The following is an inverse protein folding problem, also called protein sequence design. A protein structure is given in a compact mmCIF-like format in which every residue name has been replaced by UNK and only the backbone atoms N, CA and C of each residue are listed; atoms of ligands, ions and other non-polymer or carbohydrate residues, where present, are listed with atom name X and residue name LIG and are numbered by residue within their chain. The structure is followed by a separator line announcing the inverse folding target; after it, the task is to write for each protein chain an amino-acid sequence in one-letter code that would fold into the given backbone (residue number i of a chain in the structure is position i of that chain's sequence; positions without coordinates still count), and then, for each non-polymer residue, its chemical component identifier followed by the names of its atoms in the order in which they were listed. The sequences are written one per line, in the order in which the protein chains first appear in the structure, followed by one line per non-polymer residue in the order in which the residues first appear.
data_IF_690996181798
#
_entry.id   IF_690996181798
#
_cell.length_a   1.000
_cell.length_b   1.000
_cell.length_c   1.000
_cell.angle_alpha   90.00
_cell.angle_beta   90.00
_cell.angle_gamma   90.00
#
_symmetry.space_group_name_H-M   'P 1'
#
loop_
_entity.id
_entity.type
_entity.pdbx_description
1 polymer ?
#
# COMPACT_ATOMS: atom_id res chain seq x y z
N UNK A 1 39.21 17.54 25.86
CA UNK A 1 39.29 16.51 26.05
C UNK A 1 38.42 16.24 24.53
N UNK A 2 39.36 15.92 23.60
CA UNK A 2 38.93 15.30 22.28
C UNK A 2 38.20 14.21 22.35
N UNK A 3 36.73 13.66 22.18
CA UNK A 3 36.49 12.79 22.52
C UNK A 3 36.72 11.75 21.05
N UNK A 4 37.69 10.84 20.71
CA UNK A 4 37.98 10.46 19.14
C UNK A 4 37.44 9.21 19.37
N UNK A 5 35.90 9.12 19.36
CA UNK A 5 35.10 8.48 18.63
C UNK A 5 35.77 7.71 17.27
N UNK A 6 35.90 6.36 17.55
CA UNK A 6 36.09 5.83 16.38
C UNK A 6 35.38 5.71 15.44
N UNK A 7 35.76 4.98 14.28
CA UNK A 7 34.67 4.99 12.80
C UNK A 7 33.47 3.99 13.31
N UNK A 8 32.64 4.22 12.88
CA UNK A 8 31.18 3.05 13.15
C UNK A 8 30.77 2.71 12.08
N UNK A 9 30.52 1.18 11.77
CA UNK A 9 30.24 0.61 11.38
C UNK A 9 28.49 -0.07 10.93
N UNK A 10 27.74 0.33 10.02
CA UNK A 10 26.24 -0.35 10.27
C UNK A 10 26.62 -1.52 9.15
N UNK A 11 26.34 -3.10 9.64
CA UNK A 11 26.39 -3.91 8.39
C UNK A 11 25.41 -4.15 8.33
N UNK A 12 24.28 -4.45 7.26
CA UNK A 12 22.74 -5.01 6.89
C UNK A 12 23.19 -5.87 6.49
N UNK A 13 22.62 -7.68 6.78
CA UNK A 13 22.27 -8.57 6.05
C UNK A 13 20.74 -8.96 5.68
N UNK A 14 20.65 -7.99 4.46
CA UNK A 14 19.47 -7.97 4.01
C UNK A 14 18.79 -9.56 3.32
N UNK A 15 17.28 -9.76 4.13
CA UNK A 15 16.62 -10.62 4.25
C UNK A 15 17.02 -11.65 5.15
N UNK A 16 17.52 -11.47 6.04
CA UNK A 16 18.14 -12.44 7.10
C UNK A 16 16.92 -12.71 7.90
N UNK A 17 16.11 -13.23 7.80
CA UNK A 17 15.43 -13.22 9.28
C UNK A 17 15.63 -14.26 10.00
N UNK A 18 14.98 -14.01 11.40
CA UNK A 18 14.71 -14.95 12.09
C UNK A 18 13.23 -15.63 12.15
N UNK A 19 13.88 -16.87 12.30
CA UNK A 19 13.10 -18.35 12.78
C UNK A 19 13.36 -19.52 13.53
N UNK A 20 12.82 -20.05 14.10
CA UNK A 20 13.37 -21.12 15.24
C UNK A 20 12.75 -22.51 14.41
N UNK A 21 12.09 -22.48 12.90
CA UNK A 21 12.19 -23.62 12.32
C UNK A 21 13.73 -23.74 11.84
N UNK A 22 13.38 -25.41 11.79
CA UNK A 22 14.97 -25.60 10.60
C UNK A 22 14.73 -26.45 9.22
N UNK A 23 13.39 -26.56 9.15
CA UNK A 23 13.19 -27.37 7.61
C UNK A 23 12.87 -25.90 6.90
N UNK A 24 13.18 -25.69 5.81
CA UNK A 24 13.52 -24.65 4.54
C UNK A 24 14.04 -23.43 5.54
N UNK A 25 14.93 -23.56 6.39
CA UNK A 25 15.45 -22.69 7.00
C UNK A 25 16.85 -22.26 6.47
N UNK A 26 17.79 -22.35 5.71
CA UNK A 26 18.96 -21.61 5.34
C UNK A 26 19.78 -21.48 6.41
N UNK A 27 19.34 -20.41 6.94
CA UNK A 27 20.28 -19.37 8.18
C UNK A 27 20.71 -20.74 9.34
N UNK A 28 19.27 -21.39 9.37
CA UNK A 28 19.72 -22.33 10.63
C UNK A 28 20.08 -23.75 10.52
N UNK A 29 20.23 -23.68 9.21
CA UNK A 29 21.44 -24.92 8.41
C UNK A 29 22.42 -24.83 7.82
N UNK A 30 22.72 -23.53 7.68
CA UNK A 30 24.50 -22.97 7.63
C UNK A 30 25.65 -23.20 8.90
N UNK A 31 26.31 -23.42 8.90
CA UNK A 31 27.40 -23.12 9.75
C UNK A 31 28.01 -21.45 9.94
N UNK A 32 27.70 -20.97 10.41
CA UNK A 32 28.34 -19.92 10.71
C UNK A 32 28.51 -19.42 11.98
N UNK A 33 29.97 -20.04 12.36
CA UNK A 33 30.59 -20.08 13.87
C UNK A 33 30.56 -18.88 14.11
N UNK A 34 31.28 -17.52 13.39
CA UNK A 34 31.63 -16.29 13.57
C UNK A 34 30.11 -15.27 13.78
N UNK A 35 29.03 -15.74 13.58
CA UNK A 35 27.75 -14.96 13.70
C UNK A 35 26.96 -15.81 15.07
N UNK A 36 27.25 -16.90 15.10
CA UNK A 36 27.17 -17.89 16.72
C UNK A 36 27.75 -16.87 17.76
N UNK A 37 29.00 -16.85 17.46
CA UNK A 37 29.92 -15.95 18.51
C UNK A 37 29.49 -14.91 18.90
N UNK A 38 29.25 -13.89 17.75
CA UNK A 38 28.81 -12.30 17.99
C UNK A 38 27.41 -12.47 19.27
N UNK A 39 26.38 -13.58 18.51
CA UNK A 39 25.45 -13.32 19.15
C UNK A 39 25.34 -13.89 21.00
N UNK A 40 26.50 -15.07 20.92
CA UNK A 40 26.32 -15.31 22.23
C UNK A 40 27.49 -14.34 23.53
N UNK A 41 28.52 -13.47 22.69
CA UNK A 41 29.56 -12.60 23.21
C UNK A 41 28.98 -11.21 23.06
N UNK A 42 28.16 -10.99 22.39
CA UNK A 42 27.49 -9.34 22.29
C UNK A 42 25.89 -9.28 22.64
N UNK A 43 25.68 -7.85 23.16
CA UNK A 43 24.47 -7.55 22.91
C UNK A 43 23.44 -7.78 21.84
N UNK A 44 22.56 -8.50 21.98
CA UNK A 44 21.26 -8.51 20.70
C UNK A 44 20.02 -8.66 20.94
N UNK A 45 19.11 -8.01 20.10
CA UNK A 45 17.98 -8.08 20.14
C UNK A 45 17.07 -8.62 18.30
N UNK A 46 15.84 -8.81 18.99
CA UNK A 46 15.02 -9.28 17.63
C UNK A 46 14.33 -7.94 17.55
N UNK A 47 13.73 -7.34 16.11
CA UNK A 47 13.05 -6.22 15.81
C UNK A 47 12.02 -6.63 15.16
N UNK A 48 10.36 -6.26 14.82
CA UNK A 48 9.67 -6.43 13.84
C UNK A 48 10.11 -5.58 12.75
N UNK A 49 9.84 -6.71 11.55
CA UNK A 49 10.64 -6.21 10.47
C UNK A 49 9.54 -6.26 9.24
N UNK A 50 7.66 -6.57 9.34
CA UNK A 50 6.95 -6.57 9.09
C UNK A 50 5.47 -5.38 9.63
N UNK A 51 4.23 -5.07 8.93
CA UNK A 51 3.46 -4.36 9.02
C UNK A 51 3.41 -3.18 9.94
N UNK A 52 2.83 -2.70 11.14
CA UNK A 52 2.53 -1.65 11.46
C UNK A 52 4.19 -0.68 11.87
N UNK A 53 4.99 -1.94 11.84
CA UNK A 53 6.33 -1.85 12.90
C UNK A 53 7.24 -1.25 12.00
N UNK A 54 6.73 -1.04 10.39
CA UNK A 54 7.88 -0.89 9.40
C UNK A 54 7.22 0.27 8.42
N UNK A 55 5.81 0.73 9.25
CA UNK A 55 5.22 1.24 8.17
C UNK A 55 4.26 0.89 6.85
N UNK A 56 3.88 -0.33 7.28
CA UNK A 56 2.71 -0.86 6.16
C UNK A 56 1.84 -1.17 6.62
N UNK A 57 0.82 -1.75 5.93
CA UNK A 57 -0.72 -1.92 6.55
C UNK A 57 -0.09 -3.38 7.50
N UNK A 58 -1.34 -3.70 8.29
CA UNK A 58 -1.20 -4.64 9.04
C UNK A 58 -1.37 -6.09 8.54
N UNK A 59 -0.48 -6.75 8.67
CA UNK A 59 -0.85 -8.36 7.85
C UNK A 59 0.08 -8.47 6.47
N UNK A 60 0.55 -7.11 6.09
CA UNK A 60 1.65 -7.02 5.00
C UNK A 60 3.27 -7.53 5.19
N UNK A 61 4.06 -8.32 4.68
CA UNK A 61 5.27 -8.51 4.66
C UNK A 61 6.12 -7.16 4.37
N UNK A 62 7.16 -7.49 5.23
CA UNK A 62 8.27 -6.12 5.36
C UNK A 62 9.23 -6.64 4.31
N UNK A 63 9.59 -5.30 3.50
CA UNK A 63 10.54 -5.42 2.22
C UNK A 63 11.96 -4.69 2.76
N UNK A 64 12.82 -4.89 1.81
CA UNK A 64 14.12 -3.94 2.05
C UNK A 64 13.90 -2.42 1.66
N UNK A 65 12.77 -1.88 1.17
CA UNK A 65 12.91 -0.60 0.76
C UNK A 65 12.15 0.00 1.97
N UNK A 66 11.41 -0.47 2.73
CA UNK A 66 10.72 0.13 4.12
C UNK A 66 11.59 -0.57 5.05
N UNK A 67 12.53 -1.19 5.57
CA UNK A 67 13.37 -1.67 5.59
C UNK A 67 14.93 -0.13 6.29
N UNK A 68 15.32 -0.18 4.92
CA UNK A 68 16.28 0.70 5.06
C UNK A 68 15.92 2.13 4.92
N UNK A 69 14.28 2.47 4.71
CA UNK A 69 14.04 3.71 4.69
C UNK A 69 14.13 3.95 6.66
N UNK A 70 13.28 2.96 7.39
CA UNK A 70 12.90 3.13 8.62
C UNK A 70 14.03 3.11 9.40
N UNK A 71 15.43 2.81 8.62
CA UNK A 71 16.74 2.78 9.33
C UNK A 71 17.32 3.91 9.48
N UNK A 72 17.40 4.46 7.53
CA UNK A 72 18.08 6.20 7.11
C UNK A 72 17.14 7.47 8.16
N UNK A 73 15.61 6.79 8.01
CA UNK A 73 15.56 8.08 9.04
C UNK A 73 15.60 7.89 10.56
N UNK A 74 15.81 6.47 11.28
CA UNK A 74 15.73 6.53 12.32
C UNK A 74 14.44 6.14 13.06
N UNK A 75 13.42 6.19 12.70
CA UNK A 75 12.29 6.25 12.69
C UNK A 75 11.32 5.48 11.80
N UNK A 76 9.81 4.83 12.26
CA UNK A 76 9.17 4.16 11.23
C UNK A 76 8.16 5.50 10.25
N UNK A 77 8.33 5.13 8.86
CA UNK A 77 8.27 5.87 7.91
C UNK A 77 6.77 5.10 7.30
N UNK A 78 5.70 5.70 7.49
CA UNK A 78 4.17 5.10 6.84
C UNK A 78 4.66 5.30 5.32
N UNK A 79 4.53 4.07 4.88
CA UNK A 79 4.01 3.94 3.17
C UNK A 79 2.75 5.24 2.76
N UNK A 80 2.83 5.72 1.82
CA UNK A 80 1.41 5.92 1.28
C UNK A 80 0.18 5.87 1.61
N UNK A 81 -0.30 3.93 1.53
CA UNK A 81 -1.21 3.40 1.31
C UNK A 81 -1.22 3.36 2.91
N UNK A 82 -0.54 3.19 4.01
CA UNK A 82 -0.63 2.89 5.29
C UNK A 82 -1.15 4.31 6.09
N UNK A 83 -0.26 5.56 5.15
CA UNK A 83 -0.92 7.42 5.66
C UNK A 83 -2.22 7.71 5.08
N UNK A 84 -2.34 7.13 4.24
CA UNK A 84 -4.03 7.36 3.62
C UNK A 84 -5.02 6.24 4.76
N UNK A 85 -4.75 4.92 4.62
CA UNK A 85 -5.44 4.07 5.61
C UNK A 85 -5.77 4.66 6.93
N UNK A 86 -4.52 5.69 7.70
CA UNK A 86 -4.25 6.25 8.73
C UNK A 86 -5.81 7.44 9.00
N UNK A 87 -5.45 8.61 7.64
CA UNK A 87 -5.94 9.54 7.66
C UNK A 87 -7.19 9.20 7.09
N UNK A 88 -8.29 7.97 6.76
CA UNK A 88 -9.14 7.69 6.86
C UNK A 88 -10.15 7.47 7.92
N UNK A 89 -8.98 7.13 8.89
CA UNK A 89 -9.24 6.32 10.20
C UNK A 89 -9.27 7.24 10.92
N UNK A 90 -8.77 8.32 11.28
CA UNK A 90 -8.49 9.47 11.96
C UNK A 90 -9.46 10.92 10.99
N UNK A 91 -9.76 10.21 10.39
CA UNK A 91 -11.34 11.60 9.74
C UNK A 91 -10.37 13.01 8.37
N UNK A 92 -9.02 12.80 9.13
CA UNK A 92 -7.58 13.75 8.07
C UNK A 92 -8.07 13.80 6.18
N UNK A 93 -8.17 12.38 6.69
CA UNK A 93 -8.69 12.12 4.57
C UNK A 93 -10.17 13.24 4.27
N UNK A 94 -10.54 13.38 5.25
CA UNK A 94 -12.25 13.98 4.62
C UNK A 94 -12.00 15.44 4.76
N UNK A 95 -10.75 15.87 5.07
CA UNK A 95 -10.35 17.48 5.56
C UNK A 95 -9.77 17.83 4.43
N UNK A 96 -8.99 16.71 3.59
CA UNK A 96 -7.92 17.14 2.57
C UNK A 96 -8.42 18.51 1.79
N UNK A 97 -7.89 19.19 1.31
CA UNK A 97 -8.47 20.59 0.20
C UNK A 97 -8.29 20.18 -0.82
N UNK A 98 -6.95 19.45 -1.43
CA UNK A 98 -6.99 19.17 -2.38
C UNK A 98 -8.69 18.27 -3.69
N UNK A 99 -8.72 16.95 -2.51
CA UNK A 99 -9.74 16.23 -2.60
C UNK A 99 -11.62 17.08 -2.42
N UNK A 100 -11.20 18.25 -1.23
CA UNK A 100 -12.78 19.13 -1.13
C UNK A 100 -13.24 19.69 -2.10
N UNK A 101 -11.67 20.73 -2.52
CA UNK A 101 -11.58 21.49 -3.84
C UNK A 101 -12.33 20.86 -5.24
N UNK A 102 -12.16 19.38 -6.15
CA UNK A 102 -12.24 18.72 -6.23
C UNK A 102 -13.65 18.43 -6.36
N UNK A 103 -14.34 18.03 -5.16
CA UNK A 103 -15.96 17.53 -5.10
C UNK A 103 -16.33 18.96 -5.09
N UNK A 104 -16.07 19.78 -4.67
CA UNK A 104 -17.28 21.26 -4.73
C UNK A 104 -16.99 21.95 -5.66
N UNK A 105 -15.82 21.59 -6.75
CA UNK A 105 -15.84 22.28 -8.02
C UNK A 105 -17.38 21.13 -8.95
N UNK A 106 -17.31 20.15 -8.60
CA UNK A 106 -18.00 18.85 -9.49
C UNK A 106 -19.66 19.30 -8.87
N UNK A 107 -19.56 19.44 -7.77
CA UNK A 107 -20.71 20.48 -7.16
C UNK A 107 -21.69 21.60 -7.67
N UNK A 108 -20.70 22.49 -8.06
CA UNK A 108 -20.87 24.09 -7.91
C UNK A 108 -21.09 23.99 -9.41
N UNK A 109 -20.66 23.15 -10.37
CA UNK A 109 -20.77 23.23 -11.79
C UNK A 109 -21.44 22.17 -12.33
N UNK A 110 -22.71 21.62 -11.59
CA UNK A 110 -23.04 20.36 -11.69
C UNK A 110 -22.16 19.45 -13.02
N UNK A 111 -21.40 18.81 -12.49
CA UNK A 111 -20.04 17.94 -13.13
C UNK A 111 -20.25 16.34 -12.51
N UNK A 112 -19.85 15.97 -13.52
CA UNK A 112 -19.40 14.61 -12.94
C UNK A 112 -17.96 14.16 -12.19
N UNK A 113 -18.17 13.35 -11.23
CA UNK A 113 -16.74 12.97 -10.69
C UNK A 113 -16.33 11.89 -11.13
N UNK A 114 -15.13 11.63 -11.56
CA UNK A 114 -14.01 10.15 -12.10
C UNK A 114 -13.44 9.73 -11.19
N UNK A 115 -13.74 8.69 -10.26
CA UNK A 115 -12.74 8.03 -9.52
C UNK A 115 -12.29 6.52 -10.19
N UNK A 116 -11.15 6.81 -10.64
CA UNK A 116 -10.14 6.02 -11.17
C UNK A 116 -9.18 5.17 -10.09
N UNK A 117 -8.84 3.91 -10.49
CA UNK A 117 -7.61 2.76 -9.97
C UNK A 117 -7.61 1.61 -10.22
N UNK A 118 -6.59 1.03 -9.06
CA UNK A 118 -6.58 -0.43 -8.95
C UNK A 118 -7.06 -0.74 -8.16
N UNK A 119 -8.43 -1.60 -8.26
CA UNK A 119 -9.55 -2.35 -7.60
C UNK A 119 -9.39 -3.72 -7.19
N UNK A 120 -8.68 -3.54 -5.71
CA UNK A 120 -8.48 -4.81 -5.22
C UNK A 120 -7.63 -4.89 -3.55
N UNK A 121 -7.54 -5.44 -3.22
CA UNK A 121 -6.96 -5.66 -1.52
C UNK A 121 -5.98 -6.33 -2.02
N UNK A 122 -5.01 -6.01 -2.76
CA UNK A 122 -3.51 -6.07 -3.17
C UNK A 122 -2.43 -5.47 -2.32
N UNK A 123 -2.57 -4.05 -1.71
CA UNK A 123 -2.16 -2.83 -0.63
C UNK A 123 -0.58 -3.01 -1.30
N UNK A 124 -0.69 -3.17 -2.54
CA UNK A 124 0.92 -2.60 -3.39
C UNK A 124 0.38 -1.00 -4.18
N UNK A 125 -0.04 -1.20 -4.96
CA UNK A 125 -0.35 0.16 -5.77
C UNK A 125 -1.34 1.14 -5.27
N UNK A 126 -2.57 0.02 -4.43
CA UNK A 126 -4.26 0.94 -4.44
C UNK A 126 -4.84 -0.11 -3.08
N UNK A 127 -5.70 0.58 -2.73
CA UNK A 127 -6.88 -0.01 -1.82
C UNK A 127 -7.95 0.60 -2.20
N UNK A 128 -8.89 -0.87 -2.34
CA UNK A 128 -10.54 -0.48 -2.86
C UNK A 128 -10.89 0.85 -1.73
N UNK A 129 -10.75 0.80 -0.18
CA UNK A 129 -11.56 0.97 0.63
C UNK A 129 -11.03 2.71 0.32
N UNK A 130 -9.90 3.20 -0.10
CA UNK A 130 -9.36 4.36 -0.48
C UNK A 130 -10.65 5.02 -1.47
N UNK A 131 -10.91 4.10 -2.35
CA UNK A 131 -12.23 4.66 -3.27
C UNK A 131 -13.66 4.46 -3.04
N UNK A 132 -13.77 3.64 -1.88
CA UNK A 132 -14.93 4.10 -0.72
C UNK A 132 -15.03 4.82 0.30
N UNK A 133 -13.70 5.80 0.64
CA UNK A 133 -13.59 6.98 1.36
C UNK A 133 -14.06 8.11 0.36
N UNK A 134 -13.79 7.67 -0.79
CA UNK A 134 -14.20 8.84 -1.58
C UNK A 134 -15.16 9.03 -2.31
N UNK A 135 -15.84 7.77 -2.17
CA UNK A 135 -17.59 7.95 -2.44
C UNK A 135 -18.68 8.42 -1.46
N UNK A 136 -17.54 7.96 -0.22
CA UNK A 136 -18.48 8.48 0.59
C UNK A 136 -18.28 10.13 1.00
N UNK A 137 -17.28 10.72 0.33
CA UNK A 137 -17.15 12.10 0.45
C UNK A 137 -18.10 12.60 -0.42
N UNK A 138 -18.16 12.05 -1.29
CA UNK A 138 -18.79 12.52 -2.53
C UNK A 138 -20.66 12.45 -2.36
N UNK A 139 -20.82 11.34 -1.07
CA UNK A 139 -22.08 11.08 -1.18
C UNK A 139 -22.08 12.60 -0.29
N UNK A 140 -22.12 12.91 1.28
CA UNK A 140 -21.68 13.58 1.95
C UNK A 140 -21.54 14.97 1.49
N UNK A 141 -21.48 15.50 0.25
CA UNK A 141 -21.12 16.75 -0.44
C UNK A 141 -22.90 16.67 -1.61
N UNK A 142 -23.76 15.65 -2.03
CA UNK A 142 -24.97 15.66 -2.46
C UNK A 142 -24.59 15.22 -3.94
N UNK A 143 -22.86 14.91 -4.17
CA UNK A 143 -22.61 14.39 -5.92
C UNK A 143 -23.68 13.31 -6.64
N UNK A 144 -24.38 13.35 -7.55
CA UNK A 144 -25.04 12.54 -7.91
C UNK A 144 -24.50 11.78 -9.12
N UNK A 145 -23.77 12.48 -9.64
CA UNK A 145 -22.52 11.71 -10.92
C UNK A 145 -21.74 11.65 -10.39
N UNK A 146 -21.36 10.14 -10.06
CA UNK A 146 -20.23 9.50 -9.88
C UNK A 146 -19.52 8.04 -10.39
N UNK A 147 -18.76 8.14 -11.70
CA UNK A 147 -18.44 7.22 -12.49
C UNK A 147 -17.08 6.58 -11.74
N UNK A 148 -16.91 5.43 -11.19
CA UNK A 148 -15.71 4.65 -11.17
C UNK A 148 -15.28 3.21 -12.37
N UNK A 149 -14.11 3.92 -12.44
CA UNK A 149 -13.32 3.13 -13.40
C UNK A 149 -12.13 2.20 -12.61
N UNK A 150 -12.47 0.48 -12.94
CA UNK A 150 -12.16 -0.58 -12.03
C UNK A 150 -10.68 -0.96 -12.88
N UNK A 151 -9.71 -0.45 -12.60
CA UNK A 151 -8.83 -1.46 -13.01
C UNK A 151 -8.34 -2.62 -12.39
N UNK A 152 -8.26 -3.83 -13.05
CA UNK A 152 -8.21 -5.00 -12.35
C UNK A 152 -6.91 -5.47 -12.24
N UNK A 153 -6.64 -6.20 -11.11
CA UNK A 153 -5.12 -6.53 -10.65
C UNK A 153 -4.81 -7.99 -11.53
N UNK A 154 -4.97 -8.70 -10.61
CA UNK A 154 -4.33 -10.34 -10.75
C UNK A 154 -3.07 -10.38 -11.16
N UNK A 155 -2.25 -9.55 -10.39
CA UNK A 155 -0.99 -9.57 -10.40
C UNK A 155 -0.78 -9.72 -8.87
N UNK A 156 -0.71 -8.38 -7.75
CA UNK A 156 -0.83 -8.59 -6.29
C UNK A 156 -1.88 -9.13 -5.78
N UNK A 157 -2.81 -9.93 -6.54
CA UNK A 157 -4.00 -10.67 -5.75
C UNK A 157 -4.48 -12.05 -7.00
N UNK A 158 -4.99 -12.99 -6.93
CA UNK A 158 -5.05 -14.40 -7.03
C UNK A 158 -5.68 -13.67 -8.84
N UNK A 159 -5.05 -14.00 -10.23
CA UNK A 159 -5.48 -13.75 -11.24
C UNK A 159 -6.56 -14.18 -11.71
N UNK A 160 -7.61 -15.13 -11.20
CA UNK A 160 -9.06 -15.23 -11.00
C UNK A 160 -9.78 -14.64 -10.23
N UNK A 161 -9.70 -12.85 -9.79
CA UNK A 161 -10.22 -12.78 -8.62
C UNK A 161 -11.20 -11.50 -8.95
N UNK A 162 -10.92 -10.83 -10.20
CA UNK A 162 -11.46 -9.33 -10.27
C UNK A 162 -13.05 -9.52 -10.05
N UNK A 163 -13.72 -10.62 -10.62
CA UNK A 163 -15.32 -10.52 -10.60
C UNK A 163 -15.37 -9.93 -8.59
N UNK A 164 -14.94 -10.41 -7.59
CA UNK A 164 -15.34 -10.19 -6.33
C UNK A 164 -14.81 -8.59 -6.44
N UNK A 165 -14.35 -8.27 -7.01
CA UNK A 165 -13.70 -6.98 -6.21
C UNK A 165 -14.52 -6.07 -7.15
N UNK A 166 -14.80 -6.23 -8.20
CA UNK A 166 -16.07 -5.40 -9.20
C UNK A 166 -17.12 -5.50 -8.57
N UNK A 167 -17.95 -6.43 -8.08
CA UNK A 167 -19.06 -6.94 -7.50
C UNK A 167 -19.21 -6.02 -5.63
N UNK A 168 -17.93 -6.32 -4.92
CA UNK A 168 -17.82 -5.69 -4.06
C UNK A 168 -17.65 -3.96 -4.01
N UNK A 169 -17.33 -2.89 -5.53
CA UNK A 169 -17.57 -2.18 -5.76
C UNK A 169 -18.86 -1.59 -6.28
N UNK A 170 -19.45 -2.57 -6.72
CA UNK A 170 -20.53 -2.31 -6.96
C UNK A 170 -22.04 -2.32 -6.02
N UNK A 171 -21.52 -3.42 -4.96
CA UNK A 171 -22.27 -3.23 -3.89
C UNK A 171 -22.25 -1.70 -2.36
N UNK A 172 -20.99 -1.35 -2.89
CA UNK A 172 -20.69 -0.18 -2.31
C UNK A 172 -21.17 0.85 -2.74
N UNK A 173 -21.38 1.04 -3.87
CA UNK A 173 -22.16 2.00 -4.61
C UNK A 173 -23.20 1.92 -4.64
N UNK A 174 -23.89 0.98 -4.25
CA UNK A 174 -25.43 0.55 -4.09
C UNK A 174 -25.81 0.78 -2.36
N UNK A 175 -24.75 0.49 -1.44
CA UNK A 175 -24.89 0.32 -0.07
C UNK A 175 -24.94 2.49 -0.08
N UNK A 176 -24.08 2.97 -0.52
CA UNK A 176 -23.99 4.43 -0.75
C UNK A 176 -24.88 5.01 -0.84
N UNK A 177 -25.75 4.12 -2.13
CA UNK A 177 -26.88 5.82 -2.37
C UNK A 177 -26.18 6.47 -3.62
N UNK A 178 -24.78 6.17 -4.32
CA UNK A 178 -23.47 7.19 -4.93
C UNK A 178 -22.62 6.40 -6.02
N UNK A 179 -22.40 6.86 -7.20
CA UNK A 179 -21.45 5.95 -8.04
C UNK A 179 -22.40 4.72 -8.55
N UNK A 180 -21.08 4.86 -9.92
CA UNK A 180 -21.27 3.07 -10.79
C UNK A 180 -20.37 3.07 -11.49
N UNK A 181 -20.36 1.80 -11.45
CA UNK A 181 -19.14 1.44 -12.43
C UNK A 181 -19.01 1.31 -13.65
N UNK A 182 -18.40 2.48 -14.18
CA UNK A 182 -18.62 2.77 -15.52
C UNK A 182 -17.32 2.16 -16.77
N UNK A 183 -16.35 1.66 -16.20
CA UNK A 183 -15.56 0.83 -16.97
C UNK A 183 -14.49 -0.11 -16.00
N UNK A 184 -13.99 -1.14 -16.62
CA UNK A 184 -13.91 -1.80 -16.32
C UNK A 184 -12.46 -2.57 -17.11
N UNK A 185 -11.23 -2.84 -16.98
CA UNK A 185 -9.98 -2.66 -18.04
C UNK A 185 -8.81 -3.53 -17.24
N UNK A 186 -8.15 -4.31 -17.46
CA UNK A 186 -7.10 -5.08 -16.69
C UNK A 186 -5.94 -4.17 -16.95
N UNK A 187 -5.39 -4.19 -15.47
CA UNK A 187 -4.03 -3.64 -15.16
C UNK A 187 -2.96 -3.64 -16.82
N UNK A 188 -3.13 -5.29 -17.76
CA UNK A 188 -2.46 -5.09 -18.57
C UNK A 188 -2.03 -4.12 -19.41
N UNK A 189 -3.20 -3.68 -19.49
CA UNK A 189 -3.73 -2.75 -20.59
C UNK A 189 -3.44 -1.03 -20.10
N UNK A 190 -3.97 -1.33 -18.60
CA UNK A 190 -4.04 0.28 -17.91
C UNK A 190 -3.02 0.47 -17.44
N UNK A 191 -2.43 -0.05 -16.72
CA UNK A 191 -1.12 0.10 -16.55
C UNK A 191 0.34 -0.39 -17.16
N UNK A 192 0.29 -0.11 -18.31
CA UNK A 192 1.43 -0.49 -19.20
C UNK A 192 2.76 0.61 -18.75
N UNK A 193 4.10 -0.26 -18.47
CA UNK A 193 5.05 0.68 -17.75
C UNK A 193 6.24 0.10 -19.05
N UNK A 194 6.00 -0.55 -19.76
CA UNK A 194 7.24 -1.00 -20.87
C UNK A 194 6.87 0.07 -22.24
N UNK A 195 6.36 0.76 -22.07
CA UNK A 195 6.24 1.42 -23.28
C UNK A 195 5.53 1.23 -24.63
N UNK A 196 4.51 -0.06 -23.94
CA UNK A 196 3.49 -0.48 -25.50
C UNK A 196 2.47 0.31 -25.33
N UNK A 197 2.41 0.92 -26.25
CA UNK A 197 1.62 2.12 -26.62
C UNK A 197 0.14 1.61 -27.04
N UNK A 198 0.18 0.28 -27.77
CA UNK A 198 -0.89 -0.31 -28.51
C UNK A 198 -1.44 -1.26 -26.95
N UNK A 199 -0.96 -1.14 -25.92
CA UNK A 199 -2.39 -1.74 -24.49
C UNK A 199 -2.62 -0.63 -24.18
N UNK A 200 -2.16 0.72 -24.19
CA UNK A 200 -2.12 1.91 -23.48
C UNK A 200 -3.79 2.32 -24.38
N UNK A 201 -3.65 2.21 -25.77
CA UNK A 201 -4.37 2.54 -26.71
C UNK A 201 -5.97 2.00 -26.49
N UNK A 202 -5.63 0.63 -25.80
CA UNK A 202 -7.04 -0.44 -25.69
C UNK A 202 -7.52 0.03 -24.34
N UNK A 203 -7.06 0.91 -23.48
CA UNK A 203 -7.38 1.14 -22.10
C UNK A 203 -8.22 2.27 -21.86
#
# INVERSE_FOLDING_TARGET
MTDKRGPLALIILDGFGHSDAREGNAVALASMPFYDELREKYPHTLIEASGGCVGLPAGVMGNSNVGHLCMGAGRVVRTDIERINHDIKTGEFFQNLALNAALESAVKHDRALHVMGLTSDGLVHSSQEHAYALLRMAKERGLRRVYVHCFLDGRDTPPASADRYVAAMRDKCSQLGVGEVASVVGRYYAMDRDKRWERTERA
#
